data_IF_423828692807
#
_entry.id   IF_423828692807
#
_cell.length_a   1.000
_cell.length_b   1.000
_cell.length_c   1.000
_cell.angle_alpha   90.00
_cell.angle_beta   90.00
_cell.angle_gamma   90.00
#
_symmetry.space_group_name_H-M   'P 1'
#
loop_
_entity.id
_entity.type
_entity.pdbx_description
1 polymer ?
#
# COMPACT_ATOMS: atom_id res chain seq x y z
N UNK A 1 -12.82 2.46 -12.09
CA UNK A 1 -11.87 2.62 -10.96
C UNK A 1 -10.77 2.16 -11.73
N UNK A 2 -9.67 3.51 -11.86
CA UNK A 2 -8.19 2.56 -12.21
C UNK A 2 -7.83 1.78 -10.99
N UNK A 3 -7.64 0.69 -11.26
CA UNK A 3 -7.01 -0.06 -10.27
C UNK A 3 -5.89 0.15 -9.33
N UNK A 4 -5.99 0.55 -7.90
CA UNK A 4 -4.89 1.46 -6.86
C UNK A 4 -3.81 0.78 -6.71
N UNK A 5 -3.82 -0.77 -6.85
CA UNK A 5 -2.72 -1.40 -7.01
C UNK A 5 -2.11 -1.96 -8.21
N UNK A 6 -1.46 -1.51 -8.95
CA UNK A 6 -0.48 -2.48 -10.10
C UNK A 6 0.81 -2.33 -10.05
N UNK A 7 1.37 -3.48 -9.18
CA UNK A 7 3.13 -3.22 -9.11
C UNK A 7 3.30 -3.63 -10.65
N UNK A 8 3.94 -2.87 -11.21
CA UNK A 8 5.05 -3.10 -12.46
C UNK A 8 6.49 -2.82 -12.05
N UNK A 9 7.08 -4.19 -12.60
CA UNK A 9 8.52 -4.15 -12.49
C UNK A 9 8.52 -3.55 -13.41
N UNK A 10 9.89 -2.44 -13.74
CA UNK A 10 10.33 -1.69 -14.48
C UNK A 10 11.77 -1.98 -14.59
N UNK A 11 12.41 -1.74 -15.27
CA UNK A 11 14.10 -2.12 -15.55
C UNK A 11 14.72 -0.48 -15.20
N UNK A 12 15.81 0.05 -14.33
CA UNK A 12 16.63 0.53 -14.45
C UNK A 12 16.69 1.49 -15.64
N UNK A 13 17.22 0.71 -16.41
CA UNK A 13 17.50 1.08 -17.91
C UNK A 13 17.01 1.48 -19.04
N UNK A 14 15.92 0.77 -18.18
CA UNK A 14 14.37 1.13 -19.68
C UNK A 14 13.59 2.09 -19.10
N UNK A 15 14.00 2.84 -17.78
CA UNK A 15 12.83 3.32 -16.69
C UNK A 15 12.17 4.83 -17.93
N UNK A 16 10.68 4.30 -17.52
CA UNK A 16 10.32 5.96 -18.53
C UNK A 16 10.37 7.36 -18.08
N UNK A 17 10.82 8.52 -19.09
CA UNK A 17 11.33 9.49 -18.52
C UNK A 17 11.07 10.55 -17.76
N UNK A 18 9.64 10.16 -17.20
CA UNK A 18 9.16 10.60 -15.87
C UNK A 18 9.51 9.69 -15.03
N UNK A 19 9.82 8.61 -14.48
CA UNK A 19 10.45 8.14 -13.71
C UNK A 19 12.03 7.92 -14.01
N UNK A 20 12.98 8.61 -14.59
CA UNK A 20 14.58 8.29 -14.54
C UNK A 20 14.90 8.69 -13.35
N UNK A 21 15.05 10.09 -13.36
CA UNK A 21 15.48 10.75 -11.95
C UNK A 21 14.58 10.23 -10.81
N UNK A 22 13.33 9.72 -10.40
CA UNK A 22 13.28 9.30 -9.28
C UNK A 22 14.09 7.40 -9.04
N UNK A 23 14.22 6.87 -10.15
CA UNK A 23 14.80 5.45 -10.51
C UNK A 23 15.94 5.55 -9.58
N UNK A 24 16.65 6.67 -10.44
CA UNK A 24 18.36 6.89 -10.07
C UNK A 24 18.12 7.09 -8.37
N UNK A 25 17.63 7.92 -7.84
CA UNK A 25 17.70 8.27 -6.99
C UNK A 25 17.20 7.04 -5.52
N UNK A 26 16.27 6.30 -5.99
CA UNK A 26 15.87 5.05 -5.66
C UNK A 26 16.64 3.88 -5.37
N UNK A 27 17.35 3.66 -6.81
CA UNK A 27 18.99 2.96 -6.34
C UNK A 27 19.86 3.28 -5.66
N UNK A 28 20.52 4.13 -5.85
CA UNK A 28 21.04 4.92 -4.96
C UNK A 28 20.87 5.01 -3.14
N UNK A 29 19.27 5.46 -2.93
CA UNK A 29 19.16 4.58 -1.58
C UNK A 29 19.02 3.29 -0.81
N UNK A 30 18.71 2.29 -2.31
CA UNK A 30 18.89 1.19 -1.67
C UNK A 30 20.27 0.77 -1.04
N UNK A 31 20.84 1.39 -1.95
CA UNK A 31 22.53 0.95 -1.58
C UNK A 31 22.82 1.65 0.09
N UNK A 32 21.97 2.67 0.44
CA UNK A 32 22.36 2.79 1.78
C UNK A 32 21.71 2.94 3.00
N UNK A 33 20.64 1.54 2.38
CA UNK A 33 19.10 1.42 3.77
C UNK A 33 20.61 0.33 4.33
N UNK A 34 20.05 0.16 6.33
CA UNK A 34 20.24 -1.23 6.85
C UNK A 34 20.69 -2.32 5.54
N UNK A 35 22.11 -3.42 6.14
CA UNK A 35 21.98 -3.94 5.24
C UNK A 35 20.84 -5.61 5.28
N UNK A 36 19.75 -5.37 6.46
CA UNK A 36 18.64 -6.33 5.89
C UNK A 36 17.78 -6.00 5.39
N UNK A 37 17.31 -5.13 5.67
CA UNK A 37 16.63 -3.71 4.21
C UNK A 37 16.99 -4.38 2.56
N UNK A 38 18.35 -4.31 2.50
CA UNK A 38 18.84 -4.35 1.11
C UNK A 38 19.00 -5.68 0.97
N UNK A 39 19.68 -6.66 1.83
CA UNK A 39 18.76 -8.61 1.13
C UNK A 39 18.08 -7.98 0.58
N UNK A 40 16.72 -7.87 1.56
CA UNK A 40 15.05 -8.27 1.12
C UNK A 40 14.86 -7.77 -0.02
N UNK A 41 14.83 -6.50 0.02
CA UNK A 41 15.01 -5.50 -1.14
C UNK A 41 15.34 -6.40 -2.43
N UNK A 42 16.67 -6.56 -2.30
CA UNK A 42 17.13 -7.43 -3.63
C UNK A 42 16.51 -8.54 -3.93
N UNK A 43 16.09 -9.51 -2.85
CA UNK A 43 15.71 -10.66 -2.78
C UNK A 43 14.10 -10.51 -3.90
N UNK A 44 13.38 -9.38 -3.07
CA UNK A 44 12.13 -9.63 -3.42
C UNK A 44 12.03 -8.68 -5.12
N UNK A 45 12.65 -7.97 -5.21
CA UNK A 45 13.20 -7.47 -6.70
C UNK A 45 13.83 -7.84 -7.67
N UNK A 46 15.01 -8.07 -7.40
CA UNK A 46 16.47 -8.14 -7.84
C UNK A 46 16.88 -6.56 -8.20
N UNK A 47 18.49 -6.86 -8.54
CA UNK A 47 19.47 -5.69 -8.65
C UNK A 47 19.47 -4.76 -9.59
N UNK A 48 18.66 -4.92 -10.66
CA UNK A 48 17.93 -4.10 -12.35
C UNK A 48 16.95 -3.79 -12.12
N UNK A 49 16.15 -4.15 -11.38
CA UNK A 49 14.45 -3.73 -11.30
C UNK A 49 14.29 -3.02 -10.28
N UNK A 50 12.82 -1.90 -10.25
CA UNK A 50 12.26 -1.09 -9.18
C UNK A 50 10.95 -1.82 -9.92
N UNK A 51 10.52 -0.97 -8.37
CA UNK A 51 8.49 -1.36 -8.74
C UNK A 51 8.02 0.38 -8.70
N UNK A 52 7.02 0.55 -9.19
CA UNK A 52 6.04 1.83 -9.26
C UNK A 52 4.67 1.03 -8.87
N UNK A 53 3.82 1.56 -8.22
CA UNK A 53 2.98 1.64 -7.44
C UNK A 53 2.20 2.81 -7.61
N UNK A 54 0.70 2.55 -8.01
CA UNK A 54 0.12 3.83 -8.27
C UNK A 54 -1.17 4.27 -7.15
N UNK A 55 -1.32 3.28 -6.44
CA UNK A 55 -1.74 3.35 -4.72
C UNK A 55 -1.65 4.83 -4.19
N UNK A 56 -2.14 5.30 -3.66
CA UNK A 56 -2.69 6.29 -2.97
C UNK A 56 -3.03 6.04 -1.40
N UNK A 57 -3.05 4.78 -1.40
CA UNK A 57 -3.63 3.83 0.04
C UNK A 57 -2.90 2.88 0.16
N UNK A 58 -2.52 3.08 1.45
CA UNK A 58 -1.55 1.71 1.88
C UNK A 58 -1.87 1.41 3.08
N UNK A 59 -1.75 0.47 3.85
CA UNK A 59 -1.86 -0.48 5.37
C UNK A 59 -0.37 -0.43 5.38
N UNK A 60 0.29 -0.65 7.03
CA UNK A 60 1.30 -1.07 7.29
C UNK A 60 0.68 -1.66 8.26
N UNK A 61 0.98 -3.48 8.48
CA UNK A 61 0.38 -4.05 9.66
C UNK A 61 1.26 -3.94 10.66
N UNK A 62 0.95 -3.43 11.92
CA UNK A 62 1.09 -3.26 12.86
C UNK A 62 2.35 -3.52 13.32
N UNK A 63 3.36 -4.67 13.61
CA UNK A 63 4.65 -5.48 13.37
C UNK A 63 5.73 -4.75 12.95
N UNK A 64 5.37 -4.10 11.51
CA UNK A 64 5.78 -3.56 10.83
C UNK A 64 6.62 -1.89 10.94
N UNK A 65 5.65 -1.13 11.64
CA UNK A 65 5.34 -0.03 12.26
C UNK A 65 6.84 0.59 12.36
N UNK A 66 7.79 -0.05 13.38
CA UNK A 66 9.23 -0.08 13.70
C UNK A 66 10.10 0.15 12.12
N UNK A 67 9.73 -0.84 11.55
CA UNK A 67 10.82 -0.85 10.28
C UNK A 67 10.56 0.31 8.80
N UNK A 68 9.15 0.53 9.17
CA UNK A 68 8.51 1.21 8.31
C UNK A 68 9.02 2.98 8.69
N UNK A 69 8.99 3.06 10.00
CA UNK A 69 9.69 4.77 11.08
C UNK A 69 10.96 4.57 10.26
N UNK A 70 11.78 3.16 10.32
CA UNK A 70 12.96 3.70 10.19
C UNK A 70 13.15 3.81 8.70
N UNK A 71 12.99 3.47 8.10
CA UNK A 71 12.85 3.33 6.27
C UNK A 71 12.40 4.67 6.19
N UNK A 72 11.29 5.37 6.69
CA UNK A 72 11.07 6.51 6.30
C UNK A 72 11.80 7.88 6.55
N UNK A 73 12.32 7.51 8.01
CA UNK A 73 13.57 8.15 8.72
C UNK A 73 15.00 8.22 7.28
N UNK A 74 14.99 7.32 7.31
CA UNK A 74 16.17 6.59 6.60
C UNK A 74 16.28 7.26 4.85
N UNK A 75 14.91 7.43 4.33
CA UNK A 75 14.58 8.57 3.19
C UNK A 75 14.79 9.84 3.47
N UNK A 76 14.29 10.53 4.03
CA UNK A 76 14.28 11.84 4.89
C UNK A 76 14.06 12.52 3.86
N UNK A 77 14.63 13.67 3.76
CA UNK A 77 14.41 14.45 2.52
C UNK A 77 14.08 14.00 1.15
N UNK A 78 14.90 12.96 0.96
CA UNK A 78 15.18 12.56 -0.23
C UNK A 78 13.93 13.15 -1.33
N UNK A 79 13.78 13.41 -2.60
CA UNK A 79 12.66 13.96 -3.10
C UNK A 79 11.84 12.71 -4.13
N UNK A 80 11.68 11.71 -3.32
CA UNK A 80 11.69 10.30 -4.22
C UNK A 80 9.94 10.65 -3.79
N UNK A 81 9.33 10.29 -5.15
CA UNK A 81 7.78 10.35 -5.55
C UNK A 81 7.13 9.37 -4.43
N UNK A 82 6.26 9.26 -4.03
CA UNK A 82 5.37 8.18 -2.96
C UNK A 82 5.63 6.55 -3.75
N UNK A 83 4.90 7.10 -5.59
CA UNK A 83 5.21 5.81 -6.43
C UNK A 83 6.17 4.97 -6.57
N UNK A 84 7.28 5.23 -5.76
CA UNK A 84 8.65 4.31 -5.59
C UNK A 84 8.99 4.50 -4.65
N UNK A 85 8.86 5.00 -3.20
CA UNK A 85 9.19 4.88 -1.68
C UNK A 85 8.34 4.13 -1.51
N UNK A 86 6.86 3.84 -1.45
CA UNK A 86 6.20 3.34 -0.80
C UNK A 86 6.43 1.45 -1.32
N UNK A 87 6.50 1.41 -2.61
CA UNK A 87 6.90 0.01 -3.16
C UNK A 87 8.14 -0.81 -2.21
N UNK A 88 9.38 0.19 -2.05
CA UNK A 88 10.43 0.04 -1.81
C UNK A 88 10.61 0.20 -0.12
N UNK A 89 9.76 0.66 0.79
CA UNK A 89 9.54 0.36 2.07
C UNK A 89 9.24 -0.74 2.01
N UNK A 90 7.83 -1.28 1.41
CA UNK A 90 6.66 -2.75 1.49
C UNK A 90 8.05 -3.79 1.35
N UNK A 91 8.57 -3.56 0.33
CA UNK A 91 9.77 -4.95 -0.66
C UNK A 91 11.25 -4.62 0.44
N UNK A 92 11.15 -4.04 1.17
CA UNK A 92 12.52 -3.90 2.09
C UNK A 92 11.74 -4.72 3.37
N UNK A 93 10.90 -4.10 3.96
CA UNK A 93 10.62 -4.75 5.46
C UNK A 93 10.18 -6.50 5.23
N UNK A 94 9.76 -6.53 4.05
CA UNK A 94 9.20 -8.32 4.14
C UNK A 94 8.78 -8.82 2.38
N UNK A 95 8.73 -9.99 1.98
CA UNK A 95 8.30 -10.62 1.14
C UNK A 95 6.67 -9.98 0.50
N UNK A 96 6.57 -9.62 -0.58
CA UNK A 96 5.21 -9.53 -1.17
C UNK A 96 4.06 -10.01 -0.72
N UNK A 97 3.69 -10.99 -1.32
CA UNK A 97 3.10 -12.58 -0.26
C UNK A 97 3.02 -12.33 1.12
N UNK A 98 3.97 -11.60 2.26
CA UNK A 98 2.98 -11.21 3.66
C UNK A 98 1.79 -10.08 3.58
N UNK A 99 2.18 -9.26 2.08
CA UNK A 99 1.21 -8.04 1.82
C UNK A 99 -0.37 -8.67 1.16
N UNK A 100 -0.84 -8.20 1.59
CA UNK A 100 -2.57 -7.84 0.55
C UNK A 100 -2.53 -7.24 -0.39
N UNK A 101 -2.07 -7.79 -1.66
CA UNK A 101 -1.57 -7.02 -2.70
C UNK A 101 -3.46 -6.64 -3.40
N UNK A 102 -4.24 -7.56 -3.36
CA UNK A 102 -5.48 -7.11 -3.40
C UNK A 102 -6.44 -6.07 -2.46
N UNK A 103 -5.78 -5.98 -1.45
CA UNK A 103 -6.42 -5.04 -0.40
C UNK A 103 -6.50 -3.58 -1.15
N UNK A 104 -7.94 -3.09 -0.87
CA UNK A 104 -7.89 -1.59 -1.22
C UNK A 104 -7.83 -1.32 -2.56
N UNK A 105 -7.66 -2.61 -3.66
CA UNK A 105 -7.67 -2.19 -4.70
C UNK A 105 -8.86 -1.48 -5.61
N UNK A 106 -10.17 -1.93 -4.63
CA UNK A 106 -11.14 -0.93 -5.45
C UNK A 106 -11.46 -0.20 -4.50
N UNK A 107 -11.16 0.52 -3.44
CA UNK A 107 -11.58 1.62 -2.74
C UNK A 107 -12.02 2.49 -3.19
N UNK A 108 -13.31 2.83 -2.62
CA UNK A 108 -14.29 3.82 -3.44
C UNK A 108 -13.98 5.33 -1.85
N UNK A 109 -13.45 6.26 -2.95
CA UNK A 109 -13.44 7.52 -2.76
C UNK A 109 -14.73 8.34 -2.93
N UNK A 110 -15.34 8.65 -1.68
CA UNK A 110 -16.43 9.62 -1.69
C UNK A 110 -16.58 10.86 -1.11
N UNK A 111 -16.29 12.02 -1.62
CA UNK A 111 -16.29 13.57 -1.04
C UNK A 111 -17.88 13.76 -1.23
N UNK A 112 -18.98 13.70 0.09
CA UNK A 112 -20.19 13.81 0.41
C UNK A 112 -20.56 13.14 1.64
N UNK A 113 -21.26 13.78 2.65
CA UNK A 113 -21.84 13.18 3.51
C UNK A 113 -23.36 12.19 3.06
N UNK A 114 -22.80 11.18 3.11
CA UNK A 114 -24.30 9.75 2.71
C UNK A 114 -25.19 9.80 3.96
N UNK A 115 -26.66 9.80 3.38
CA UNK A 115 -27.86 9.87 4.78
C UNK A 115 -27.49 8.21 5.80
N UNK A 116 -27.29 7.18 4.85
CA UNK A 116 -26.63 6.12 5.56
C UNK A 116 -25.11 6.20 5.23
N UNK A 117 -23.75 5.36 6.02
CA UNK A 117 -23.13 5.24 5.32
C UNK A 117 -22.64 4.07 4.53
N UNK A 118 -23.67 3.10 5.35
CA UNK A 118 -23.29 1.58 5.22
C UNK A 118 -23.89 1.65 3.60
N UNK A 119 -24.37 2.03 2.88
CA UNK A 119 -24.75 1.97 1.80
C UNK A 119 -23.57 2.07 0.64
N UNK A 120 -22.19 2.41 0.92
CA UNK A 120 -20.99 2.22 -0.01
C UNK A 120 -20.47 0.71 0.64
N UNK A 121 -20.64 -0.11 1.38
CA UNK A 121 -19.79 -1.03 1.65
C UNK A 121 -20.79 -2.14 0.63
N UNK A 122 -19.73 -2.75 -0.39
CA UNK A 122 -20.27 -3.92 -0.63
C UNK A 122 -18.93 -4.99 -1.52
N UNK A 123 -19.55 -6.25 -1.75
CA UNK A 123 -18.48 -6.88 -2.02
C UNK A 123 -17.59 -6.73 -3.16
N UNK A 124 -17.20 -5.55 -3.32
CA UNK A 124 -16.68 -5.22 -4.71
C UNK A 124 -15.93 -3.92 -3.87
N UNK A 125 -16.02 -3.51 -2.76
CA UNK A 125 -15.67 -1.95 -2.27
C UNK A 125 -15.14 -2.74 -0.59
N UNK A 126 -13.85 -3.01 -0.71
CA UNK A 126 -13.19 -3.24 0.52
C UNK A 126 -13.20 -2.67 1.57
N UNK A 127 -13.20 -1.08 0.96
CA UNK A 127 -12.66 0.34 1.82
C UNK A 127 -13.38 1.73 1.49
N UNK A 128 -13.85 1.93 2.25
CA UNK A 128 -14.57 3.46 1.70
C UNK A 128 -13.73 4.85 3.29
N UNK A 129 -13.78 5.81 2.07
CA UNK A 129 -12.97 6.82 3.27
C UNK A 129 -13.86 8.78 2.66
N UNK A 130 -14.34 9.38 3.62
CA UNK A 130 -13.85 8.70 4.92
C UNK A 130 -15.33 8.37 5.50
N UNK A 131 -14.65 7.30 6.75
CA UNK A 131 -15.69 6.73 7.13
C UNK A 131 -15.17 7.05 8.91
N UNK A 132 -16.22 7.26 9.77
CA UNK A 132 -16.33 7.43 11.26
C UNK A 132 -17.36 6.99 11.85
N UNK A 133 -17.25 5.59 12.40
CA UNK A 133 -18.31 4.91 13.64
C UNK A 133 -17.97 5.98 14.90
N UNK A 134 -19.28 6.55 14.83
CA UNK A 134 -19.47 7.26 16.16
C UNK A 134 -20.07 6.72 17.20
N UNK A 135 -21.07 5.49 16.75
CA UNK A 135 -21.49 4.74 18.08
C UNK A 135 -21.36 3.20 17.61
N UNK A 136 -21.09 2.16 19.05
CA UNK A 136 -21.03 0.77 18.97
C UNK A 136 -22.43 0.41 18.15
N UNK A 137 -23.49 0.62 17.89
CA UNK A 137 -24.68 0.24 17.29
C UNK A 137 -24.30 0.28 15.54
N UNK A 138 -23.62 1.39 15.49
CA UNK A 138 -23.19 1.88 13.61
C UNK A 138 -21.75 0.34 13.67
N UNK A 139 -20.94 0.24 14.65
CA UNK A 139 -20.46 -0.61 14.33
C UNK A 139 -20.57 -2.24 14.27
N UNK A 140 -21.74 -2.57 15.07
CA UNK A 140 -21.99 -3.45 14.48
C UNK A 140 -23.27 -3.85 13.39
N UNK A 141 -24.02 -2.50 12.74
CA UNK A 141 -23.74 -2.56 11.27
C UNK A 141 -23.12 -2.81 10.20
N UNK A 142 -21.90 -2.08 10.57
CA UNK A 142 -20.63 -2.01 9.69
C UNK A 142 -19.83 -3.26 9.54
N UNK A 143 -20.06 -4.56 10.65
CA UNK A 143 -19.39 -5.80 11.20
C UNK A 143 -20.39 -6.55 10.29
N UNK A 144 -21.66 -6.44 10.55
CA UNK A 144 -22.64 -7.14 9.59
C UNK A 144 -22.54 -6.83 8.18
N UNK A 145 -22.37 -5.72 7.81
CA UNK A 145 -21.87 -5.80 6.41
C UNK A 145 -21.18 -6.05 5.59
N UNK A 146 -20.11 -5.43 6.17
CA UNK A 146 -18.59 -6.86 6.07
C UNK A 146 -18.93 -7.57 5.59
N UNK A 147 -19.56 -8.82 7.05
CA UNK A 147 -19.57 -10.00 6.99
C UNK A 147 -20.43 -10.59 5.85
N UNK A 148 -21.33 -9.77 5.20
CA UNK A 148 -22.06 -10.04 3.91
C UNK A 148 -21.47 -10.38 3.11
N UNK A 149 -20.20 -10.00 2.78
CA UNK A 149 -19.79 -10.08 1.58
C UNK A 149 -18.52 -11.17 1.61
N UNK A 150 -18.04 -11.44 2.70
CA UNK A 150 -16.69 -12.63 3.08
C UNK A 150 -17.20 -13.63 3.53
N UNK A 151 -17.26 -14.66 2.75
CA UNK A 151 -17.28 -15.89 3.68
C UNK A 151 -16.62 -16.59 4.69
N UNK A 152 -15.35 -15.81 4.70
CA UNK A 152 -14.70 -15.98 5.71
C UNK A 152 -14.67 -15.48 7.25
N UNK A 153 -16.16 -14.29 7.39
CA UNK A 153 -16.12 -14.15 7.93
C UNK A 153 -17.55 -13.91 9.15
N UNK A 154 -17.91 -14.84 8.20
CA UNK A 154 -19.31 -15.66 8.63
C UNK A 154 -19.73 -16.95 10.04
N UNK A 155 -17.72 -17.33 10.32
CA UNK A 155 -17.65 -18.25 11.07
C UNK A 155 -17.05 -17.47 12.52
N UNK A 156 -17.98 -16.93 13.27
CA UNK A 156 -18.38 -16.26 14.40
C UNK A 156 -19.20 -16.79 15.33
#
# INVERSE_FOLDING_TARGET
VPESWKTKFSNYKDAPAYLKEGAEILRKLIDTLPVHFQVNYKENVGNEKFVVCTSDVFYVPRRFVGDFADLVGHVGDQKLHQKLAVPMFFLAMDSPSNFDSEAFRSMVYRTGKASDPLSFYSVQAAAVHPWTVSADSEFMKLIRAMSSGDPLLLEL
#
